data_IF_481373234749
#
_entry.id   IF_481373234749
#
_cell.length_a   1.000
_cell.length_b   1.000
_cell.length_c   1.000
_cell.angle_alpha   90.00
_cell.angle_beta   90.00
_cell.angle_gamma   90.00
#
_symmetry.space_group_name_H-M   'P 1'
#
loop_
_entity.id
_entity.type
_entity.pdbx_description
1 polymer ?
#
# COMPACT_ATOMS: atom_id res chain seq x y z
N UNK A 1 7.56 -9.15 -2.65
CA UNK A 1 9.84 -9.41 -1.51
C UNK A 1 10.25 -8.69 -2.49
N UNK A 2 10.89 -8.99 -3.65
CA UNK A 2 11.64 -8.46 -4.30
C UNK A 2 11.67 -6.88 -4.44
N UNK A 3 11.01 -6.25 -4.89
CA UNK A 3 10.77 -4.50 -4.91
C UNK A 3 11.21 -4.06 -3.32
N UNK A 4 10.80 -4.74 -2.15
CA UNK A 4 11.08 -4.19 -0.53
C UNK A 4 12.73 -4.26 -0.52
N UNK A 5 13.34 -5.67 -0.77
CA UNK A 5 14.39 -5.87 -0.90
C UNK A 5 15.50 -4.81 -1.34
N UNK A 6 15.15 -4.50 -3.00
CA UNK A 6 15.84 -3.60 -3.22
C UNK A 6 15.85 -2.34 -2.88
N UNK A 7 14.64 -1.42 -2.84
CA UNK A 7 14.72 -0.53 -2.02
C UNK A 7 15.46 -0.54 -0.49
N UNK A 8 15.37 -1.23 0.23
CA UNK A 8 16.12 -1.48 1.39
C UNK A 8 17.58 -1.67 1.16
N UNK A 9 18.08 -2.05 0.28
CA UNK A 9 19.52 -2.14 -0.16
C UNK A 9 19.98 -0.22 -0.90
N UNK A 10 19.15 -0.01 -1.14
CA UNK A 10 19.16 1.56 -1.81
C UNK A 10 19.43 2.78 -0.72
N UNK A 11 19.14 2.35 0.61
CA UNK A 11 18.84 3.22 1.37
C UNK A 11 17.76 3.84 1.26
N UNK A 12 16.46 3.36 0.64
CA UNK A 12 15.22 4.21 0.63
C UNK A 12 14.26 3.68 2.21
N UNK A 13 13.62 4.97 2.64
CA UNK A 13 13.04 4.72 3.76
C UNK A 13 11.33 5.06 3.16
N UNK A 14 10.22 4.52 2.83
CA UNK A 14 9.27 4.84 2.71
C UNK A 14 8.52 5.91 3.88
N UNK A 15 7.96 7.05 3.22
CA UNK A 15 7.27 8.10 4.29
C UNK A 15 6.12 8.33 4.35
N UNK A 16 5.38 7.60 2.65
CA UNK A 16 3.98 7.87 2.67
C UNK A 16 3.59 6.87 1.80
N UNK A 17 2.13 6.73 1.99
CA UNK A 17 1.53 5.83 0.44
C UNK A 17 0.46 6.82 0.38
N UNK A 18 0.23 6.99 -0.72
CA UNK A 18 -0.85 7.78 -1.23
C UNK A 18 -1.80 7.49 -2.93
N UNK A 19 -2.76 7.97 -2.84
CA UNK A 19 -2.98 7.56 -4.14
C UNK A 19 -3.15 8.43 -5.27
N UNK A 20 -2.67 8.64 -6.34
CA UNK A 20 -2.88 9.37 -7.29
C UNK A 20 -3.56 9.18 -8.83
N UNK A 21 -4.36 9.90 -9.60
CA UNK A 21 -5.37 9.86 -9.82
C UNK A 21 -4.71 9.06 -11.03
N UNK A 22 -5.00 7.62 -11.69
CA UNK A 22 -4.60 7.54 -12.98
C UNK A 22 -4.37 7.84 -14.03
N UNK A 23 -4.44 7.81 -15.37
CA UNK A 23 -5.09 7.37 -16.80
C UNK A 23 -6.21 8.04 -16.69
N UNK A 24 -7.04 7.86 -15.71
CA UNK A 24 -8.58 7.68 -15.68
C UNK A 24 -8.63 9.18 -15.73
N UNK A 25 -9.66 9.38 -17.40
CA UNK A 25 -10.08 10.46 -18.18
C UNK A 25 -9.73 10.84 -19.58
N UNK A 26 -9.19 9.73 -20.11
CA UNK A 26 -9.19 9.55 -21.73
C UNK A 26 -9.05 8.39 -22.16
N UNK A 27 -9.58 7.00 -21.50
CA UNK A 27 -9.71 5.65 -22.03
C UNK A 27 -10.99 4.72 -22.18
N UNK A 28 -11.26 4.73 -23.37
CA UNK A 28 -12.53 3.89 -23.61
C UNK A 28 -12.94 2.24 -23.17
N UNK A 29 -11.70 2.38 -22.10
CA UNK A 29 -11.74 0.97 -21.74
C UNK A 29 -11.65 0.90 -19.92
N UNK A 30 -12.39 2.01 -19.55
CA UNK A 30 -13.22 1.16 -18.06
C UNK A 30 -14.24 0.91 -17.83
N UNK A 31 -13.72 -0.82 -17.55
CA UNK A 31 -14.31 -1.82 -17.11
C UNK A 31 -14.80 -2.15 -15.59
N UNK A 32 -15.76 -1.91 -15.36
CA UNK A 32 -15.93 -2.13 -13.56
C UNK A 32 -14.96 -3.33 -13.14
N UNK A 33 -14.53 -3.09 -12.43
CA UNK A 33 -13.26 -3.31 -11.59
C UNK A 33 -11.60 -3.31 -11.64
N UNK A 34 -11.84 -2.12 -12.68
CA UNK A 34 -10.19 -1.55 -12.64
C UNK A 34 -10.10 -0.43 -11.75
N UNK A 35 -8.83 -0.31 -11.58
CA UNK A 35 -7.98 0.42 -10.72
C UNK A 35 -8.11 2.07 -11.48
N UNK A 36 -8.70 3.14 -10.98
CA UNK A 36 -8.40 4.35 -11.62
C UNK A 36 -7.51 5.13 -11.07
N UNK A 37 -7.18 4.86 -9.47
CA UNK A 37 -5.68 5.32 -9.14
C UNK A 37 -4.70 4.22 -8.83
N UNK A 38 -3.56 4.92 -8.68
CA UNK A 38 -2.10 4.78 -8.40
C UNK A 38 -1.63 4.33 -7.25
N UNK A 39 -1.10 3.67 -6.66
CA UNK A 39 -1.35 3.54 -5.53
C UNK A 39 0.91 4.02 -5.27
N UNK A 40 1.42 5.24 -4.89
CA UNK A 40 2.34 5.69 -4.67
C UNK A 40 3.52 5.51 -3.27
N UNK A 41 3.95 4.83 -3.56
CA UNK A 41 5.15 4.64 -2.65
C UNK A 41 6.30 5.72 -2.32
N UNK A 42 5.78 6.99 -1.23
CA UNK A 42 6.92 7.72 -1.47
C UNK A 42 7.96 7.75 -0.82
N UNK A 43 9.62 7.72 -0.72
CA UNK A 43 10.87 7.50 -0.08
C UNK A 43 11.36 8.77 0.36
N UNK A 44 12.22 8.81 1.17
CA UNK A 44 13.85 9.09 1.51
C UNK A 44 14.90 8.33 1.38
N UNK A 45 15.96 9.12 1.46
CA UNK A 45 17.06 8.59 1.93
C UNK A 45 17.47 8.51 2.89
N UNK A 46 17.60 7.45 3.40
CA UNK A 46 18.30 7.30 5.17
C UNK A 46 19.12 6.39 4.81
N UNK A 47 19.72 6.59 6.19
CA UNK A 47 20.74 4.85 6.32
C UNK A 47 20.17 3.72 6.71
N UNK A 48 19.99 2.54 5.73
CA UNK A 48 19.50 1.00 5.63
C UNK A 48 18.41 0.79 6.55
N UNK A 49 17.10 0.74 5.80
CA UNK A 49 16.14 0.57 6.07
C UNK A 49 15.87 -0.98 5.97
N UNK A 50 15.91 -1.90 6.82
CA UNK A 50 15.75 -3.59 6.89
C UNK A 50 14.45 -3.53 6.59
N UNK A 51 14.77 -5.19 5.27
CA UNK A 51 12.80 -4.88 5.11
C UNK A 51 12.28 -6.37 6.22
N UNK A 52 11.12 -6.42 6.63
CA UNK A 52 10.52 -7.54 7.58
C UNK A 52 10.12 -8.11 6.79
N UNK A 53 10.19 -9.66 6.68
CA UNK A 53 9.03 -10.64 6.09
C UNK A 53 7.64 -10.94 6.60
N UNK A 54 7.97 -10.61 8.00
CA UNK A 54 6.48 -10.58 9.01
C UNK A 54 6.29 -9.11 9.67
N UNK A 55 4.47 -8.89 9.66
CA UNK A 55 4.37 -7.98 10.15
C UNK A 55 3.47 -8.17 10.95
N UNK A 56 3.36 -7.72 12.56
CA UNK A 56 2.15 -7.23 13.28
C UNK A 56 0.91 -6.97 13.05
N UNK A 57 -0.24 -7.38 13.59
CA UNK A 57 -1.72 -7.12 13.28
C UNK A 57 -1.96 -5.72 13.48
N UNK A 58 -0.72 -4.69 14.35
CA UNK A 58 -0.30 -2.99 14.28
C UNK A 58 -0.16 -2.46 12.99
N UNK A 59 0.74 -2.90 12.08
CA UNK A 59 1.20 -2.73 11.22
C UNK A 59 0.16 -2.97 10.21
N UNK A 60 -0.52 -4.37 10.09
CA UNK A 60 -1.75 -4.62 9.15
C UNK A 60 -2.54 -3.77 9.07
N UNK A 61 -3.45 -3.09 10.23
CA UNK A 61 -4.54 -1.92 10.48
C UNK A 61 -3.72 -0.86 10.67
N UNK A 62 -2.48 -0.37 10.69
CA UNK A 62 -2.14 0.67 10.25
C UNK A 62 -2.53 1.06 8.44
N UNK A 63 -1.83 -0.13 7.72
CA UNK A 63 -1.79 -0.25 6.36
C UNK A 63 -3.28 0.14 5.95
N UNK A 64 -4.31 -0.90 6.88
CA UNK A 64 -5.79 -0.94 6.27
C UNK A 64 -6.10 0.63 6.22
N UNK A 65 -5.88 1.30 7.31
CA UNK A 65 -6.51 2.59 8.11
C UNK A 65 -6.05 3.82 7.26
N UNK A 66 -4.86 3.29 6.53
CA UNK A 66 -4.46 4.10 5.41
C UNK A 66 -5.68 4.34 4.54
N UNK A 67 -5.47 3.28 3.69
CA UNK A 67 -6.45 2.83 2.61
C UNK A 67 -7.61 3.24 2.92
N UNK A 68 -8.34 3.20 3.91
CA UNK A 68 -9.90 3.43 4.60
C UNK A 68 -9.43 5.03 4.26
N UNK A 69 -9.08 5.97 4.99
CA UNK A 69 -9.21 6.76 5.13
C UNK A 69 -9.12 7.29 3.51
N UNK A 70 -8.40 7.70 2.47
CA UNK A 70 -8.08 7.51 1.11
C UNK A 70 -8.90 7.32 0.68
N UNK A 71 -9.96 6.12 0.90
CA UNK A 71 -11.33 5.97 0.15
C UNK A 71 -12.45 6.69 0.99
N UNK A 72 -12.39 7.41 1.95
CA UNK A 72 -13.44 8.09 2.74
C UNK A 72 -13.21 9.60 2.22
N UNK A 73 -12.00 9.94 2.09
CA UNK A 73 -11.85 11.19 1.24
C UNK A 73 -12.30 11.29 -0.32
N UNK A 74 -12.28 10.04 -1.32
CA UNK A 74 -12.43 10.59 -2.45
C UNK A 74 -13.32 9.24 -2.43
N UNK A 75 -14.41 8.96 -2.28
CA UNK A 75 -15.48 7.77 -2.58
C UNK A 75 -16.48 8.98 -3.08
N UNK A 76 -16.90 10.16 -2.52
CA UNK A 76 -17.77 10.96 -2.81
C UNK A 76 -17.51 12.14 -4.34
N UNK A 77 -16.20 11.81 -4.52
CA UNK A 77 -15.93 12.45 -6.21
C UNK A 77 -16.61 11.31 -7.32
N UNK A 78 -17.58 12.48 -7.98
CA UNK A 78 -18.00 11.92 -9.05
C UNK A 78 -17.04 11.46 -9.92
N UNK A 79 -16.44 12.44 -10.20
CA UNK A 79 -15.86 12.03 -11.56
C UNK A 79 -14.65 10.97 -11.95
N UNK A 80 -13.78 10.55 -10.27
CA UNK A 80 -13.07 10.23 -9.78
C UNK A 80 -13.50 9.45 -9.05
N UNK A 81 -14.15 8.09 -8.64
CA UNK A 81 -15.05 7.48 -7.48
C UNK A 81 -13.50 7.01 -7.17
N UNK A 82 -13.18 6.54 -5.41
CA UNK A 82 -12.19 5.99 -5.46
C UNK A 82 -12.74 4.71 -4.90
N UNK A 83 -12.53 3.37 -5.91
CA UNK A 83 -13.66 2.15 -5.90
C UNK A 83 -12.68 0.85 -4.70
N UNK A 84 -13.54 -0.15 -5.17
CA UNK A 84 -12.84 -1.14 -4.48
C UNK A 84 -11.49 -1.92 -4.79
N UNK A 85 -11.27 -1.53 -6.08
CA UNK A 85 -9.90 -2.08 -6.82
C UNK A 85 -9.19 -1.18 -6.27
N UNK A 86 -9.22 0.49 -6.06
CA UNK A 86 -8.22 1.28 -5.88
C UNK A 86 -7.82 1.24 -4.09
N UNK A 87 -8.90 0.75 -3.90
CA UNK A 87 -8.59 -0.15 -2.01
C UNK A 87 -7.93 -0.99 -2.16
N UNK A 88 -8.27 -1.73 -2.93
CA UNK A 88 -7.26 -3.28 -2.85
C UNK A 88 -6.02 -2.89 -3.05
N UNK A 89 -5.89 -1.93 -3.99
CA UNK A 89 -4.39 -1.96 -4.75
C UNK A 89 -3.62 -0.62 -3.87
N UNK A 90 -4.08 0.64 -3.03
CA UNK A 90 -3.84 0.92 -2.14
C UNK A 90 -3.37 0.44 -0.84
N UNK A 91 -4.46 -0.51 -0.20
CA UNK A 91 -3.78 -1.37 0.73
C UNK A 91 -2.25 -2.35 0.58
N UNK A 92 -2.59 -3.40 -0.66
CA UNK A 92 -1.41 -3.65 -0.97
C UNK A 92 -0.15 -3.02 -1.00
N UNK A 93 -0.46 -1.98 -1.49
CA UNK A 93 1.52 -1.21 -1.56
C UNK A 93 1.50 -0.54 0.41
N UNK A 94 0.48 -0.38 1.18
CA UNK A 94 0.82 0.44 2.36
C UNK A 94 1.25 -1.16 3.03
N UNK A 95 0.92 -1.99 2.71
CA UNK A 95 1.34 -3.58 3.05
C UNK A 95 2.72 -3.39 2.86
N UNK A 96 3.33 -3.43 1.72
CA UNK A 96 4.96 -3.32 1.05
C UNK A 96 5.64 -1.90 2.12
N UNK A 97 4.96 -0.88 1.97
CA UNK A 97 5.42 0.08 3.00
C UNK A 97 5.36 0.04 4.70
N UNK A 98 4.31 -0.56 5.32
CA UNK A 98 4.83 -1.62 6.23
C UNK A 98 5.69 -2.65 6.54
N UNK A 99 6.13 -3.04 5.82
CA UNK A 99 6.96 -4.46 5.79
C UNK A 99 8.72 -3.65 5.35
N UNK A 100 8.40 -2.28 5.09
CA UNK A 100 9.49 -1.48 4.93
C UNK A 100 9.74 -0.51 6.63
N UNK A 101 9.00 -0.64 7.33
CA UNK A 101 8.99 0.12 8.84
C UNK A 101 8.12 1.35 8.61
N UNK A 102 7.55 1.58 7.62
CA UNK A 102 6.58 3.10 7.19
C UNK A 102 5.62 3.11 8.65
N UNK A 103 5.11 1.79 9.13
CA UNK A 103 3.93 1.80 10.45
C UNK A 103 5.00 1.20 11.67
N UNK A 104 6.20 1.48 11.82
CA UNK A 104 7.27 1.01 12.89
C UNK A 104 7.89 -0.86 12.76
N UNK A 105 8.31 -0.79 13.66
CA UNK A 105 9.16 -1.92 13.42
C UNK A 105 8.10 -3.08 14.43
N UNK A 106 7.98 -4.37 14.30
CA UNK A 106 7.80 -5.28 15.21
C UNK A 106 8.70 -6.12 15.59
N UNK A 107 8.59 -6.11 16.61
CA UNK A 107 9.80 -7.03 17.65
C UNK A 107 8.78 -8.50 17.87
N UNK A 108 7.89 -9.01 17.30
CA UNK A 108 7.10 -9.84 17.32
C UNK A 108 7.22 -11.05 16.17
N UNK A 109 7.54 -12.19 17.08
CA UNK A 109 8.26 -13.62 16.30
C UNK A 109 7.19 -13.94 15.78
N UNK A 110 5.64 -13.80 16.23
CA UNK A 110 4.08 -14.32 15.99
C UNK A 110 3.80 -13.48 14.53
N UNK A 111 4.39 -12.47 13.99
CA UNK A 111 4.12 -12.07 13.22
C UNK A 111 3.56 -12.67 11.46
N UNK A 112 2.33 -12.01 10.70
CA UNK A 112 1.56 -12.42 9.63
C UNK A 112 2.65 -12.37 8.73
N UNK A 113 2.83 -13.38 7.26
CA UNK A 113 3.52 -12.79 6.75
C UNK A 113 3.73 -11.94 5.49
N UNK A 114 4.03 -11.17 5.25
CA UNK A 114 3.83 -10.01 4.18
C UNK A 114 2.88 -11.07 2.64
N UNK A 115 3.53 -11.92 2.57
CA UNK A 115 2.98 -12.70 1.19
C UNK A 115 1.25 -13.14 1.40
N UNK A 116 1.16 -13.61 2.55
CA UNK A 116 -0.18 -14.05 2.98
C UNK A 116 -1.04 -12.90 3.39
N UNK A 117 -0.71 -11.63 4.09
CA UNK A 117 -1.41 -10.43 3.84
C UNK A 117 -1.39 -9.70 2.94
N UNK A 118 -0.77 -9.87 1.87
CA UNK A 118 -1.32 -9.22 0.05
C UNK A 118 -2.32 -10.01 -0.58
N UNK A 119 -2.26 -11.41 -0.35
CA UNK A 119 -3.34 -12.36 -0.85
C UNK A 119 -4.74 -12.11 -0.15
N UNK A 120 -4.99 -12.16 1.55
CA UNK A 120 -6.03 -11.70 2.03
C UNK A 120 -6.30 -10.21 0.88
N UNK A 121 -5.85 -9.23 1.00
CA UNK A 121 -5.73 -7.91 0.47
C UNK A 121 -6.06 -8.59 -1.09
N UNK A 122 -5.95 -9.47 -1.59
CA UNK A 122 -6.78 -9.55 -2.89
C UNK A 122 -7.74 -10.22 -3.43
N UNK A 123 -8.25 -10.50 -1.87
CA UNK A 123 -9.86 -11.37 -2.00
C UNK A 123 -11.28 -10.54 -1.40
N UNK A 124 -10.78 -8.99 -1.09
CA UNK A 124 -11.51 -8.37 -0.65
C UNK A 124 -12.52 -7.71 -1.67
#
# INVERSE_FOLDING_TARGET
LAMAKALALGGLKPVQVLPMPGEAGTGLHTHDGTSLWDAVLVFRKLPTTTPTENLSKEQIAAARANARRWRDRFRRQDRLPFNDADFANLFRASLVGASLGLYGHADDAQGIRLREALEVAAGQ
#
